data_IF_061615493847
#
_entry.id   IF_061615493847
#
_cell.length_a   1.000
_cell.length_b   1.000
_cell.length_c   1.000
_cell.angle_alpha   90.00
_cell.angle_beta   90.00
_cell.angle_gamma   90.00
#
_symmetry.space_group_name_H-M   'P 1'
#
loop_
_entity.id
_entity.type
_entity.pdbx_description
1 polymer ?
#
# COMPACT_ATOMS: atom_id res chain seq x y z
N UNK A 1 -18.32 6.84 -12.06
CA UNK A 1 -17.07 6.08 -11.56
C UNK A 1 -16.10 6.72 -10.81
N UNK A 2 -15.58 6.42 -9.63
CA UNK A 2 -14.75 6.95 -8.74
C UNK A 2 -13.30 6.51 -9.38
N UNK A 3 -12.48 7.42 -9.20
CA UNK A 3 -10.79 7.37 -9.53
C UNK A 3 -10.48 6.57 -9.27
N UNK A 4 -9.11 5.31 -9.49
CA UNK A 4 -8.29 4.45 -8.46
C UNK A 4 -7.02 5.51 -8.01
N UNK A 5 -6.85 6.08 -6.89
CA UNK A 5 -5.88 6.56 -6.39
C UNK A 5 -5.04 5.58 -5.79
N UNK A 6 -3.90 5.09 -5.75
CA UNK A 6 -2.73 4.40 -5.12
C UNK A 6 -1.94 5.28 -3.78
N UNK A 7 -1.67 5.23 -2.88
CA UNK A 7 -0.94 5.65 -2.16
C UNK A 7 0.11 4.41 -1.50
N UNK A 8 1.56 5.04 -1.84
CA UNK A 8 2.54 4.15 -1.28
C UNK A 8 3.77 4.44 -1.10
N UNK A 9 4.92 3.96 -0.23
CA UNK A 9 6.18 4.27 -0.40
C UNK A 9 6.79 3.77 -1.35
N UNK A 10 7.80 4.56 -1.96
CA UNK A 10 9.13 4.18 -2.88
C UNK A 10 9.67 3.12 -1.80
N UNK A 11 9.79 2.18 -2.73
CA UNK A 11 11.10 0.46 -2.28
C UNK A 11 12.31 1.08 -2.68
N UNK A 12 12.66 1.36 -1.71
CA UNK A 12 14.17 1.92 -2.10
C UNK A 12 15.18 0.39 -2.52
N UNK A 13 14.88 -0.23 -2.28
CA UNK A 13 15.38 -1.83 -2.19
C UNK A 13 15.06 -2.09 -3.53
N UNK A 14 13.67 -2.51 -3.77
CA UNK A 14 12.80 -3.39 -4.79
C UNK A 14 12.60 -2.86 -5.94
N UNK A 15 12.11 -1.30 -5.65
CA UNK A 15 11.63 -0.58 -7.20
C UNK A 15 13.19 -0.51 -7.83
N UNK A 16 14.37 -0.17 -6.72
CA UNK A 16 15.72 0.07 -7.83
C UNK A 16 15.97 -0.87 -8.60
N UNK A 17 15.44 -2.42 -8.67
CA UNK A 17 14.87 -3.47 -9.46
C UNK A 17 16.89 -4.29 -9.44
N UNK A 18 17.79 -3.98 -8.76
CA UNK A 18 18.84 -4.20 -8.73
C UNK A 18 19.42 -6.11 -8.37
N UNK A 19 18.45 -6.53 -7.46
CA UNK A 19 18.82 -8.09 -7.56
C UNK A 19 17.28 -8.70 -8.50
N UNK A 20 16.06 -8.32 -8.56
CA UNK A 20 15.11 -8.61 -9.26
C UNK A 20 14.53 -8.13 -10.38
N UNK A 21 14.42 -8.18 -11.46
CA UNK A 21 13.91 -6.90 -12.47
C UNK A 21 12.66 -6.96 -11.98
N UNK A 22 11.86 -7.16 -10.90
CA UNK A 22 10.61 -6.49 -10.28
C UNK A 22 10.93 -5.48 -9.26
N UNK A 23 10.31 -4.48 -9.91
CA UNK A 23 10.06 -3.03 -9.59
C UNK A 23 8.06 -3.56 -9.08
N UNK A 24 8.20 -3.14 -7.74
CA UNK A 24 7.01 -3.19 -6.89
C UNK A 24 5.73 -1.79 -7.86
N UNK A 25 6.24 -1.06 -7.48
CA UNK A 25 5.56 -0.06 -7.82
C UNK A 25 5.26 0.06 -9.31
N UNK A 26 6.02 -0.24 -10.20
CA UNK A 26 5.52 -0.24 -11.71
C UNK A 26 5.16 -1.20 -11.95
N UNK A 27 5.02 -2.46 -11.64
CA UNK A 27 4.16 -3.01 -11.86
C UNK A 27 2.86 -3.78 -11.20
N UNK A 28 2.46 -2.52 -10.53
CA UNK A 28 0.80 -2.86 -9.82
C UNK A 28 0.33 -1.82 -11.14
N UNK A 29 0.74 -1.03 -12.02
CA UNK A 29 0.36 -0.57 -12.82
C UNK A 29 0.19 -1.00 -14.14
N UNK A 30 0.76 -2.13 -14.16
CA UNK A 30 0.63 -3.46 -15.59
C UNK A 30 -0.41 -3.76 -15.45
N UNK A 31 -1.21 -4.08 -14.19
CA UNK A 31 -2.51 -4.77 -13.96
C UNK A 31 -3.94 -4.52 -14.28
N UNK A 32 -3.99 -5.01 -15.84
CA UNK A 32 -5.30 -4.69 -16.61
C UNK A 32 -6.19 -4.29 -15.44
N UNK A 33 -6.63 -5.36 -14.81
CA UNK A 33 -7.89 -5.70 -14.40
C UNK A 33 -8.00 -4.61 -13.01
N UNK A 34 -6.97 -3.77 -12.57
CA UNK A 34 -6.66 -2.73 -11.60
C UNK A 34 -6.20 -1.52 -11.87
N UNK A 35 -6.86 -0.48 -12.84
CA UNK A 35 -6.51 0.68 -13.46
C UNK A 35 -5.88 1.73 -12.23
N UNK A 36 -4.99 2.45 -12.58
CA UNK A 36 -4.52 3.24 -11.25
C UNK A 36 -4.47 4.69 -12.26
N UNK A 37 -5.28 5.77 -11.62
CA UNK A 37 -5.52 7.30 -12.26
C UNK A 37 -4.56 8.03 -12.01
N UNK A 38 -4.51 7.78 -10.71
CA UNK A 38 -3.29 8.38 -9.69
C UNK A 38 -2.39 7.51 -8.98
N UNK A 39 -1.24 7.74 -8.62
CA UNK A 39 -0.13 7.12 -7.75
C UNK A 39 0.24 8.43 -6.98
N UNK A 40 0.46 8.27 -5.74
CA UNK A 40 0.89 9.16 -4.78
C UNK A 40 2.14 8.18 -4.23
N UNK A 41 3.34 8.88 -4.87
CA UNK A 41 4.47 8.02 -4.71
C UNK A 41 5.29 8.87 -3.64
N UNK A 42 5.67 8.15 -2.22
CA UNK A 42 5.87 8.79 -0.56
C UNK A 42 7.25 8.06 -1.11
N UNK A 43 8.43 9.24 -0.94
CA UNK A 43 9.65 9.36 -0.39
C UNK A 43 10.57 10.28 -0.07
N UNK A 44 11.64 9.94 0.73
CA UNK A 44 12.45 10.91 1.29
C UNK A 44 13.21 11.43 0.33
N UNK A 45 14.03 12.84 0.46
CA UNK A 45 14.93 13.95 0.07
C UNK A 45 16.04 13.25 -0.76
N UNK A 46 16.29 11.74 0.06
CA UNK A 46 17.63 11.43 -0.42
C UNK A 46 17.43 10.03 -1.40
N UNK A 47 16.10 9.75 -1.96
CA UNK A 47 15.60 9.28 -2.78
C UNK A 47 15.10 9.72 -3.95
N UNK A 48 15.27 11.15 -4.07
CA UNK A 48 14.38 11.97 -5.06
C UNK A 48 14.76 11.31 -6.84
N UNK A 49 16.41 11.06 -6.59
CA UNK A 49 16.24 10.64 -8.30
C UNK A 49 16.04 9.48 -8.72
N UNK A 50 15.72 8.48 -7.53
CA UNK A 50 14.93 7.37 -7.89
C UNK A 50 13.63 7.20 -7.96
N UNK A 51 12.94 8.15 -7.40
CA UNK A 51 11.55 8.81 -7.28
C UNK A 51 11.25 9.26 -8.24
N UNK A 52 12.05 9.81 -9.13
CA UNK A 52 11.72 10.34 -10.37
C UNK A 52 11.96 9.27 -11.70
N UNK A 53 12.60 8.30 -11.14
CA UNK A 53 12.93 7.29 -12.24
C UNK A 53 11.92 6.42 -12.62
N UNK A 54 11.00 6.17 -10.91
CA UNK A 54 9.99 4.95 -10.79
C UNK A 54 8.62 5.97 -11.33
N UNK A 55 8.34 7.47 -11.05
CA UNK A 55 7.81 8.15 -11.87
C UNK A 55 7.94 8.27 -13.62
N UNK A 56 9.03 8.41 -14.08
CA UNK A 56 8.60 8.26 -15.46
C UNK A 56 8.66 6.68 -16.15
N UNK A 57 8.76 5.50 -15.35
CA UNK A 57 8.30 4.34 -15.37
C UNK A 57 7.46 3.75 -15.24
N UNK A 58 6.20 4.66 -14.96
CA UNK A 58 4.67 4.15 -14.26
C UNK A 58 4.30 4.85 -14.83
N UNK A 59 4.38 6.56 -15.40
CA UNK A 59 3.99 6.83 -16.54
C UNK A 59 3.78 6.29 -18.09
N UNK A 60 5.56 5.80 -18.29
CA UNK A 60 5.57 4.99 -19.65
C UNK A 60 4.55 3.96 -19.54
N UNK A 61 4.57 3.35 -18.71
CA UNK A 61 4.04 1.93 -18.32
C UNK A 61 2.70 1.88 -18.28
N UNK A 62 1.84 2.59 -17.80
CA UNK A 62 0.58 3.52 -17.85
C UNK A 62 0.48 4.88 -17.97
N UNK A 63 0.31 5.49 -19.28
CA UNK A 63 0.25 6.30 -19.62
C UNK A 63 -1.04 7.26 -19.10
N UNK A 64 -2.20 6.66 -18.65
CA UNK A 64 -3.64 7.32 -17.77
C UNK A 64 -3.31 7.64 -16.00
N UNK A 65 -2.14 7.06 -16.00
CA UNK A 65 -1.76 6.90 -14.78
C UNK A 65 -0.86 8.24 -14.11
N UNK A 66 -1.37 9.45 -13.62
CA UNK A 66 -0.52 10.48 -13.21
C UNK A 66 0.50 10.35 -11.70
N UNK A 67 1.21 10.55 -11.43
CA UNK A 67 2.16 9.93 -10.38
C UNK A 67 2.61 11.39 -10.10
N UNK A 68 1.80 11.77 -8.75
CA UNK A 68 2.51 12.14 -8.08
C UNK A 68 3.60 12.01 -6.95
N UNK A 69 4.74 13.15 -6.56
CA UNK A 69 6.08 13.08 -5.24
C UNK A 69 5.55 13.58 -5.11
N UNK A 70 5.28 12.65 -3.39
CA UNK A 70 5.43 13.25 -2.09
C UNK A 70 6.30 13.11 -1.57
N UNK A 71 7.47 13.86 -0.86
CA UNK A 71 8.09 13.94 0.31
C UNK A 71 7.98 14.39 1.53
N UNK A 72 8.36 13.43 2.18
CA UNK A 72 7.93 12.93 4.29
C UNK A 72 9.67 12.37 4.41
N UNK A 73 10.15 13.00 5.12
CA UNK A 73 11.15 13.11 5.78
C UNK A 73 11.10 12.20 7.01
N UNK A 74 11.25 10.93 7.08
CA UNK A 74 11.28 10.00 8.68
C UNK A 74 12.97 9.44 9.01
N UNK A 75 12.90 9.74 9.74
CA UNK A 75 14.92 9.98 10.45
C UNK A 75 14.94 8.69 10.92
N UNK A 76 13.73 7.44 11.14
CA UNK A 76 14.36 6.02 11.58
C UNK A 76 12.87 5.96 11.04
N UNK A 77 13.16 4.71 10.08
CA UNK A 77 11.99 4.00 9.29
C UNK A 77 11.25 3.25 10.16
N UNK A 78 11.93 2.98 11.27
CA UNK A 78 12.06 1.82 12.14
C UNK A 78 11.54 2.02 13.29
N UNK A 79 11.17 3.35 13.85
CA UNK A 79 11.13 4.20 15.10
C UNK A 79 9.22 4.26 14.57
N UNK A 80 8.33 2.86 15.45
CA UNK A 80 6.87 3.29 15.22
C UNK A 80 6.22 4.85 15.28
N UNK A 81 6.74 5.41 16.77
CA UNK A 81 6.27 6.48 16.57
C UNK A 81 6.25 7.38 15.43
N UNK A 82 7.65 7.75 15.05
CA UNK A 82 7.93 8.17 13.94
C UNK A 82 7.91 8.42 13.04
N UNK A 83 7.36 7.20 12.28
CA UNK A 83 6.34 6.42 11.29
C UNK A 83 4.78 6.82 11.55
N UNK A 84 4.27 6.13 12.53
CA UNK A 84 2.91 6.72 12.79
C UNK A 84 2.47 8.01 12.40
N UNK A 85 3.29 8.97 13.45
CA UNK A 85 3.32 10.47 13.16
C UNK A 85 2.98 10.91 11.87
N UNK A 86 3.73 10.65 11.24
CA UNK A 86 4.68 11.20 10.10
C UNK A 86 2.93 10.62 9.03
N UNK A 87 2.92 9.66 9.08
CA UNK A 87 1.84 9.50 8.35
C UNK A 87 0.23 9.99 8.51
N UNK A 88 0.13 9.97 9.69
CA UNK A 88 -0.81 10.84 10.31
C UNK A 88 -1.09 11.75 9.90
N UNK A 89 -0.20 12.30 10.22
CA UNK A 89 -0.45 14.14 9.80
C UNK A 89 -0.47 14.04 7.91
N UNK A 90 0.20 13.47 7.34
CA UNK A 90 -0.44 12.84 5.97
C UNK A 90 -1.79 13.10 6.43
N UNK A 91 -2.34 11.94 6.48
CA UNK A 91 -3.46 11.57 6.87
C UNK A 91 -4.57 13.02 7.14
N UNK A 92 -4.53 13.74 7.64
CA UNK A 92 -4.63 15.07 8.47
C UNK A 92 -4.53 16.31 7.11
N UNK A 93 -3.62 16.22 6.13
CA UNK A 93 -3.44 17.11 5.48
C UNK A 93 -3.80 16.97 3.61
N UNK A 94 -3.73 15.67 3.65
CA UNK A 94 -4.22 14.71 2.60
C UNK A 94 -5.62 15.69 1.93
N UNK A 95 -6.61 15.53 2.37
CA UNK A 95 -7.64 16.36 1.96
C UNK A 95 -8.59 14.65 0.73
N UNK A 96 -8.71 13.94 1.69
CA UNK A 96 -9.79 12.59 0.96
C UNK A 96 -10.87 13.08 0.42
N UNK A 97 -11.38 12.79 -0.94
CA UNK A 97 -12.44 12.84 -1.18
C UNK A 97 -13.01 11.67 -1.75
N UNK A 98 -14.05 10.52 -0.69
CA UNK A 98 -13.99 9.49 -0.74
C UNK A 98 -15.38 8.94 -1.75
N UNK A 99 -16.02 10.53 -1.88
CA UNK A 99 -16.98 10.16 -3.04
C UNK A 99 -16.96 10.37 -4.76
N UNK A 100 -15.70 10.53 -4.52
CA UNK A 100 -15.32 10.62 -6.07
C UNK A 100 -14.14 9.65 -6.25
N UNK A 101 -13.17 10.08 -4.91
CA UNK A 101 -11.64 8.74 -5.22
C UNK A 101 -11.90 7.13 -4.11
N UNK A 102 -11.34 6.02 -5.16
CA UNK A 102 -11.22 5.35 -4.41
C UNK A 102 -9.90 5.07 -3.89
N UNK A 103 -9.49 4.56 -2.88
CA UNK A 103 -7.85 5.12 -2.18
C UNK A 103 -7.05 3.53 -1.55
N UNK A 104 -6.45 2.62 -2.25
CA UNK A 104 -5.57 2.03 -1.89
C UNK A 104 -4.02 1.91 -1.77
N UNK A 105 -3.84 1.54 -0.52
CA UNK A 105 -2.55 2.14 0.04
C UNK A 105 -1.99 0.52 -0.55
N UNK A 106 -0.61 0.67 -1.17
CA UNK A 106 0.15 -0.30 -1.70
C UNK A 106 0.99 -0.95 0.02
N UNK A 107 0.85 -1.82 -0.20
CA UNK A 107 1.40 -2.65 1.16
C UNK A 107 2.99 -3.13 0.70
N UNK A 108 3.41 -2.91 0.12
CA UNK A 108 4.48 -4.52 -0.75
C UNK A 108 5.68 -3.31 -0.60
N UNK A 109 6.04 -2.34 0.10
CA UNK A 109 6.83 -2.01 -0.14
C UNK A 109 6.74 -0.57 1.05
N UNK A 110 8.03 -0.26 1.36
CA UNK A 110 8.44 0.28 2.75
C UNK A 110 8.60 -1.09 3.99
N UNK A 111 9.04 -0.19 5.14
CA UNK A 111 9.50 -1.25 6.48
C UNK A 111 8.06 -2.08 6.82
N UNK A 112 8.40 -2.80 7.75
CA UNK A 112 7.10 -3.50 8.33
C UNK A 112 6.72 -2.61 9.27
N UNK A 113 7.41 -1.75 9.92
CA UNK A 113 6.50 -0.30 10.69
C UNK A 113 5.75 0.03 10.06
N UNK A 114 5.99 0.92 8.71
CA UNK A 114 5.43 1.44 7.68
C UNK A 114 3.64 0.71 7.58
N UNK A 115 3.84 -0.61 7.01
CA UNK A 115 3.33 -1.75 7.04
C UNK A 115 1.99 -1.69 8.27
N UNK A 116 2.25 -1.88 9.01
CA UNK A 116 1.79 -2.01 10.64
C UNK A 116 0.93 -0.90 10.53
N UNK A 117 1.78 0.68 10.06
CA UNK A 117 1.04 2.28 10.40
C UNK A 117 0.12 2.26 9.37
N UNK A 118 -0.18 2.18 8.69
CA UNK A 118 -0.64 1.87 7.00
C UNK A 118 -2.05 1.09 7.66
N UNK A 119 -1.67 -0.05 7.97
CA UNK A 119 -3.34 -0.99 8.44
C UNK A 119 -3.89 -0.30 9.26
N UNK A 120 -3.28 0.04 10.69
CA UNK A 120 -3.82 0.88 11.58
C UNK A 120 -4.64 1.93 11.06
N UNK A 121 -4.06 2.61 10.31
CA UNK A 121 -4.69 4.07 10.15
C UNK A 121 -5.63 3.93 8.88
N UNK A 122 -5.80 2.72 8.05
CA UNK A 122 -6.88 2.20 7.09
C UNK A 122 -7.95 1.65 7.98
N UNK A 123 -7.27 0.52 9.31
CA UNK A 123 -8.53 0.23 9.72
C UNK A 123 -9.19 1.28 10.78
N UNK A 124 -8.67 2.02 11.29
CA UNK A 124 -9.29 2.86 12.18
C UNK A 124 -10.01 4.00 11.47
N UNK A 125 -10.14 4.38 9.92
CA UNK A 125 -10.64 4.92 9.15
C UNK A 125 -10.11 6.33 9.17
N UNK A 126 -8.74 6.62 9.46
CA UNK A 126 -8.25 7.68 9.78
C UNK A 126 -7.73 8.01 7.97
N UNK A 127 -7.30 6.94 7.52
CA UNK A 127 -7.39 6.84 5.94
C UNK A 127 -8.55 6.03 5.58
N UNK A 128 -9.28 6.48 4.65
CA UNK A 128 -10.66 6.30 3.88
C UNK A 128 -10.29 4.87 2.68
N UNK A 129 -8.96 4.26 3.12
CA UNK A 129 -8.76 3.04 1.97
C UNK A 129 -8.32 1.72 2.47
N UNK A 130 -8.65 0.63 1.11
CA UNK A 130 -8.31 -0.02 1.05
C UNK A 130 -6.79 -0.72 1.14
N UNK A 131 -6.19 -1.98 1.44
CA UNK A 131 -4.73 -2.18 1.22
C UNK A 131 -4.95 -3.19 0.05
N UNK A 132 -3.83 -2.91 -0.84
CA UNK A 132 -3.18 -3.32 -2.06
C UNK A 132 -1.64 -4.03 -1.71
N UNK A 133 -1.70 -5.20 -2.05
CA UNK A 133 -0.38 -5.92 -1.92
C UNK A 133 -0.27 -6.86 -3.07
N UNK A 134 1.18 -6.73 -3.38
CA UNK A 134 1.51 -7.39 -4.68
C UNK A 134 2.64 -7.91 -4.38
N UNK A 135 2.68 -9.06 -5.93
CA UNK A 135 4.15 -10.25 -5.39
C UNK A 135 4.68 -10.01 -6.58
N UNK A 136 6.13 -11.17 -7.20
CA UNK A 136 6.61 -10.73 -7.94
C UNK A 136 6.49 -11.82 -8.96
N UNK A 137 6.40 -11.89 -9.81
CA UNK A 137 6.25 -12.87 -10.99
C UNK A 137 6.32 -14.36 -10.60
N UNK A 138 6.27 -15.25 -11.10
CA UNK A 138 6.35 -16.80 -10.46
C UNK A 138 7.18 -17.54 -11.65
N UNK A 139 7.12 -17.12 -12.92
CA UNK A 139 7.54 -17.42 -14.17
C UNK A 139 7.28 -16.18 -15.27
N UNK A 140 7.53 -16.79 -16.60
CA UNK A 140 7.41 -15.87 -17.63
C UNK A 140 6.19 -15.81 -17.92
N UNK A 141 5.34 -16.78 -17.77
CA UNK A 141 3.69 -16.52 -17.93
C UNK A 141 3.09 -16.33 -16.80
N UNK A 142 3.66 -15.66 -15.99
CA UNK A 142 3.02 -15.14 -14.70
C UNK A 142 2.57 -13.24 -14.83
N UNK A 143 3.17 -12.67 -16.14
CA UNK A 143 2.71 -11.64 -16.25
C UNK A 143 3.61 -10.32 -15.40
N UNK A 144 2.89 -9.46 -15.03
CA UNK A 144 3.04 -8.26 -13.36
C UNK A 144 3.02 -8.90 -12.79
N UNK A 145 3.02 -10.67 -12.01
CA UNK A 145 2.86 -10.87 -10.86
C UNK A 145 1.87 -10.81 -10.34
N UNK A 146 1.47 -11.22 -9.01
CA UNK A 146 0.00 -10.97 -7.98
C UNK A 146 -0.27 -9.72 -7.45
N UNK A 147 -1.37 -9.52 -7.76
CA UNK A 147 -2.55 -8.28 -6.94
C UNK A 147 -3.27 -8.72 -5.94
N UNK A 148 -3.52 -8.12 -4.83
CA UNK A 148 -4.44 -8.48 -3.81
C UNK A 148 -4.80 -7.20 -3.28
N UNK A 149 -6.55 -7.01 -3.46
CA UNK A 149 -7.29 -5.96 -2.59
C UNK A 149 -7.44 -6.39 -1.36
N UNK A 150 -7.47 -5.95 0.09
CA UNK A 150 -7.10 -6.14 1.09
C UNK A 150 -8.57 -5.60 1.90
N UNK A 151 -9.75 -5.39 2.25
CA UNK A 151 -11.07 -4.92 2.30
C UNK A 151 -10.81 -5.00 3.56
N UNK A 152 -11.02 -3.91 4.71
CA UNK A 152 -10.65 -4.08 5.85
C UNK A 152 -12.13 -3.91 7.06
N UNK A 153 -13.46 -4.94 5.82
CA UNK A 153 -14.62 -4.54 6.23
C UNK A 153 -14.40 -6.02 6.98
N UNK A 154 -14.45 -6.18 8.45
CA UNK A 154 -14.23 -7.10 8.45
C UNK A 154 -15.37 -8.22 9.09
N UNK A 155 -16.72 -7.55 9.17
CA UNK A 155 -17.53 -8.18 8.63
C UNK A 155 -17.62 -9.58 7.48
N UNK A 156 -17.12 -9.52 6.64
CA UNK A 156 -16.32 -10.78 5.76
C UNK A 156 -15.34 -11.74 6.60
N UNK A 157 -14.95 -11.24 7.51
CA UNK A 157 -14.28 -12.34 8.40
C UNK A 157 -14.85 -12.68 9.47
N UNK A 158 -16.30 -12.81 9.91
CA UNK A 158 -17.24 -12.88 11.03
C UNK A 158 -17.00 -13.98 11.26
N UNK A 159 -17.27 -15.27 10.37
CA UNK A 159 -17.47 -16.70 10.39
C UNK A 159 -16.04 -16.96 11.37
N UNK A 160 -15.39 -16.66 9.74
CA UNK A 160 -13.56 -17.22 10.81
C UNK A 160 -13.59 -16.57 12.21
N UNK A 161 -13.89 -15.45 12.66
CA UNK A 161 -14.10 -14.92 13.91
C UNK A 161 -14.44 -16.06 15.21
N UNK A 162 -15.91 -16.28 14.88
CA UNK A 162 -16.83 -17.10 15.23
C UNK A 162 -15.98 -18.83 16.06
N UNK A 163 -15.75 -19.31 14.88
CA UNK A 163 -14.98 -20.35 14.63
C UNK A 163 -13.46 -20.26 15.22
N UNK A 164 -13.08 -19.70 15.69
CA UNK A 164 -11.88 -18.92 16.49
C UNK A 164 -12.44 -18.99 17.99
N UNK A 165 -13.54 -18.59 17.95
CA UNK A 165 -14.00 -18.57 19.54
C UNK A 165 -14.72 -19.47 19.86
N UNK A 166 -15.32 -20.38 18.99
CA UNK A 166 -15.89 -21.89 19.86
C UNK A 166 -14.52 -22.61 20.03
N UNK A 167 -13.20 -22.52 19.34
CA UNK A 167 -12.18 -23.28 19.60
C UNK A 167 -11.21 -22.71 20.75
N UNK A 168 -11.22 -22.00 20.99
CA UNK A 168 -10.66 -20.78 22.01
C UNK A 168 -12.05 -20.82 23.21
N UNK A 169 -12.70 -21.40 23.46
CA UNK A 169 -13.72 -21.34 24.35
C UNK A 169 -13.11 -21.61 25.87
N UNK A 170 -12.84 -21.21 26.58
CA UNK A 170 -12.61 -21.93 28.03
C UNK A 170 -13.63 -22.77 28.59
N UNK A 171 -12.49 -24.01 28.57
CA UNK A 171 -13.10 -25.18 29.49
C UNK A 171 -14.52 -24.66 30.40
N UNK A 172 -15.27 -25.37 31.25
CA UNK A 172 -15.78 -24.66 32.55
C UNK A 172 -14.69 -24.94 33.52
N UNK A 173 -13.50 -25.64 33.65
CA UNK A 173 -12.85 -26.05 34.37
C UNK A 173 -12.06 -24.17 34.70
N UNK A 174 -11.94 -23.63 33.67
CA UNK A 174 -10.67 -22.41 33.92
C UNK A 174 -12.62 -21.06 34.07
N UNK A 175 -13.13 -21.54 34.44
CA UNK A 175 -14.24 -20.39 34.66
C UNK A 175 -13.79 -20.13 36.21
#
# INVERSE_FOLDING_TARGET
>A
MKKNVVIGFLGTNLDAGKRRRWRPSVQLVEHADFPVDRFELIHSIRWKNLAEKIKAAIESTSPQTEVLLQQMEIKDPWDFEEVYGALFDFAQDYGFDDEREEYHIHLTTGTHVAQICWFLLAESRHIPAKLVQTGPPRGEDDGPGSLQVVDLDLSRYNALQQRCLLYTSPSPRDS
#
